data_IF_188506115863
#
_entry.id   IF_188506115863
#
_cell.length_a   1.000
_cell.length_b   1.000
_cell.length_c   1.000
_cell.angle_alpha   90.00
_cell.angle_beta   90.00
_cell.angle_gamma   90.00
#
_symmetry.space_group_name_H-M   'P 1'
#
loop_
_entity.id
_entity.type
_entity.pdbx_description
1 polymer ?
#
# COMPACT_ATOMS: atom_id res chain seq x y z
N UNK A 1 1.42 -4.99 64.43
CA UNK A 1 1.68 -3.99 63.14
C UNK A 1 2.77 -4.90 62.30
N UNK A 2 2.65 -4.88 61.35
CA UNK A 2 3.43 -5.71 60.12
C UNK A 2 3.09 -6.41 58.84
N UNK A 3 1.94 -6.97 58.87
CA UNK A 3 1.15 -8.51 58.31
C UNK A 3 0.80 -7.45 56.98
N UNK A 4 0.20 -6.14 57.40
CA UNK A 4 -0.90 -5.35 56.15
C UNK A 4 -0.06 -5.06 55.34
N UNK A 5 0.72 -4.31 55.43
CA UNK A 5 1.67 -3.33 54.41
C UNK A 5 2.47 -4.58 53.60
N UNK A 6 2.80 -5.74 53.71
CA UNK A 6 3.53 -6.33 52.62
C UNK A 6 2.36 -7.03 51.71
N UNK A 7 1.07 -7.27 52.42
CA UNK A 7 0.34 -7.24 51.30
C UNK A 7 -0.43 -6.15 50.46
N UNK A 8 -0.10 -5.13 50.69
CA UNK A 8 -0.43 -3.91 49.87
C UNK A 8 0.41 -3.96 48.67
N UNK A 9 1.32 -4.09 49.21
CA UNK A 9 3.56 -4.02 47.86
C UNK A 9 2.94 -4.86 46.96
N UNK A 10 3.03 -5.98 47.52
CA UNK A 10 2.48 -7.41 46.06
C UNK A 10 1.62 -7.17 45.63
N UNK A 11 0.41 -7.02 45.81
CA UNK A 11 -0.98 -6.55 45.22
C UNK A 11 -0.55 -4.83 44.07
N UNK A 12 -0.15 -3.90 44.61
CA UNK A 12 0.66 -3.14 43.96
C UNK A 12 1.74 -3.60 42.39
N UNK A 13 2.47 -4.52 42.65
CA UNK A 13 3.39 -4.91 42.13
C UNK A 13 2.85 -5.85 40.96
N UNK A 14 1.66 -6.80 41.26
CA UNK A 14 1.18 -7.83 40.51
C UNK A 14 0.55 -6.54 39.49
N UNK A 15 -0.11 -6.06 40.10
CA UNK A 15 -0.83 -5.00 38.63
C UNK A 15 -0.05 -4.27 37.69
N UNK A 16 1.51 -3.72 38.19
CA UNK A 16 2.25 -2.97 37.34
C UNK A 16 2.79 -4.48 35.98
N UNK A 17 2.78 -5.22 36.73
CA UNK A 17 3.16 -6.77 35.55
C UNK A 17 2.11 -6.86 34.57
N UNK A 18 0.70 -6.85 35.27
CA UNK A 18 -0.35 -6.94 34.21
C UNK A 18 -0.64 -5.90 32.95
N UNK A 19 -0.09 -4.75 33.18
CA UNK A 19 -0.19 -3.60 32.33
C UNK A 19 0.68 -3.53 31.27
N UNK A 20 1.60 -4.16 31.63
CA UNK A 20 2.96 -3.90 30.44
C UNK A 20 3.11 -5.05 29.39
N UNK A 21 2.06 -6.09 29.73
CA UNK A 21 1.72 -7.32 28.65
C UNK A 21 1.06 -7.04 27.44
N UNK A 22 -0.07 -5.89 27.73
CA UNK A 22 -0.81 -6.13 26.36
C UNK A 22 -0.65 -4.99 25.52
N UNK A 23 0.21 -4.20 25.04
CA UNK A 23 0.73 -4.12 24.18
C UNK A 23 0.63 -4.55 22.80
N UNK A 24 -0.49 -5.06 22.15
CA UNK A 24 -0.55 -6.01 20.84
C UNK A 24 0.40 -5.02 20.34
N UNK A 25 1.89 -5.09 19.82
CA UNK A 25 2.08 -4.60 18.74
C UNK A 25 1.92 -4.59 17.76
N UNK A 26 1.23 -3.01 17.24
CA UNK A 26 0.14 -2.60 16.41
C UNK A 26 1.10 -2.89 14.54
N UNK A 27 0.65 -3.81 14.39
CA UNK A 27 1.24 -4.79 12.41
C UNK A 27 1.18 -3.61 12.07
N UNK A 28 2.99 -3.25 11.51
CA UNK A 28 3.17 -2.38 10.56
C UNK A 28 3.17 -3.30 9.04
N UNK A 29 3.89 -2.48 8.12
CA UNK A 29 3.94 -2.94 6.40
C UNK A 29 4.86 -3.57 6.61
N UNK A 30 5.60 -3.73 7.45
CA UNK A 30 7.28 -4.51 8.20
C UNK A 30 6.85 -5.88 8.19
N UNK A 31 5.68 -6.34 8.80
CA UNK A 31 4.90 -8.04 9.01
C UNK A 31 4.87 -8.87 7.69
N UNK A 32 4.84 -8.02 6.63
CA UNK A 32 4.34 -8.29 5.79
C UNK A 32 5.42 -9.26 4.51
N UNK A 33 5.05 -10.21 3.79
CA UNK A 33 5.83 -10.90 2.52
C UNK A 33 5.45 -10.28 1.30
N UNK A 34 5.93 -10.39 0.46
CA UNK A 34 5.32 -10.71 -0.92
C UNK A 34 6.64 -11.64 -1.80
N UNK A 35 6.22 -11.98 -3.00
CA UNK A 35 6.70 -12.18 -4.01
C UNK A 35 7.26 -11.19 -5.03
N UNK A 36 8.63 -11.31 -5.53
CA UNK A 36 8.65 -10.17 -6.67
C UNK A 36 8.24 -11.07 -8.06
N UNK A 37 8.12 -10.70 -9.01
CA UNK A 37 7.92 -10.87 -10.42
C UNK A 37 8.74 -12.01 -10.68
N UNK A 38 9.72 -12.51 -10.30
CA UNK A 38 10.73 -13.60 -10.19
C UNK A 38 10.05 -15.11 -9.33
N UNK A 39 8.94 -14.79 -8.72
CA UNK A 39 8.86 -15.78 -7.86
C UNK A 39 9.37 -15.72 -6.10
N UNK A 40 10.47 -14.57 -6.31
CA UNK A 40 11.42 -14.55 -5.03
C UNK A 40 10.82 -14.13 -3.87
N UNK A 41 10.85 -14.38 -2.68
CA UNK A 41 10.63 -13.94 -1.44
C UNK A 41 11.14 -12.18 -1.46
N UNK A 42 10.46 -11.47 -0.75
CA UNK A 42 10.91 -9.85 -0.46
C UNK A 42 10.00 -9.91 0.61
N UNK A 43 10.70 -9.58 1.99
CA UNK A 43 10.10 -9.46 2.82
C UNK A 43 10.50 -7.87 3.71
N UNK A 44 9.17 -6.97 3.64
CA UNK A 44 8.75 -5.80 3.57
C UNK A 44 9.83 -5.67 4.38
N UNK A 45 10.20 -6.12 5.64
CA UNK A 45 11.29 -5.61 6.69
C UNK A 45 12.68 -4.95 6.08
N UNK A 46 13.05 -5.43 4.86
CA UNK A 46 14.13 -4.88 4.19
C UNK A 46 14.39 -3.20 4.14
N UNK A 47 12.31 -2.89 3.66
CA UNK A 47 12.56 -1.46 3.83
C UNK A 47 12.21 -0.28 4.70
N UNK A 48 12.93 -0.88 6.02
CA UNK A 48 12.61 0.22 7.33
C UNK A 48 13.42 1.42 6.94
N UNK A 49 13.38 1.86 7.53
CA UNK A 49 13.34 3.30 7.15
C UNK A 49 13.60 4.30 6.02
N UNK A 50 12.88 3.57 5.01
CA UNK A 50 12.63 4.62 3.50
C UNK A 50 10.79 4.63 3.81
N UNK A 51 10.58 5.45 3.16
CA UNK A 51 9.07 5.90 2.28
C UNK A 51 8.73 5.55 0.96
N UNK A 52 7.76 4.50 1.31
CA UNK A 52 7.72 3.20 0.64
C UNK A 52 5.89 4.16 -0.51
N UNK A 53 5.94 3.66 -1.89
CA UNK A 53 4.64 3.96 -2.34
C UNK A 53 3.97 2.56 -2.94
N UNK A 54 2.87 1.87 -2.53
CA UNK A 54 2.66 0.49 -2.50
C UNK A 54 1.23 1.21 -3.32
N UNK A 55 1.47 0.77 -5.05
CA UNK A 55 0.66 1.02 -5.93
C UNK A 55 -0.14 -0.80 -6.58
N UNK A 56 -1.35 -0.56 -6.84
CA UNK A 56 -1.83 -1.57 -7.78
C UNK A 56 -1.73 -1.59 -9.33
N UNK A 57 -1.31 -2.25 -10.41
CA UNK A 57 -1.10 -1.81 -11.59
C UNK A 57 -1.82 -2.71 -12.58
N UNK A 58 -1.79 -2.00 -13.81
CA UNK A 58 -2.52 -2.98 -14.60
C UNK A 58 -1.88 -2.29 -16.15
N UNK A 59 -1.83 -2.99 -17.24
CA UNK A 59 -0.89 -2.94 -18.10
C UNK A 59 -2.09 -2.30 -19.71
N UNK A 60 -3.19 -2.54 -19.23
CA UNK A 60 -4.72 -2.27 -20.32
C UNK A 60 -5.62 -1.22 -19.56
N UNK A 61 -5.36 -0.25 -18.29
CA UNK A 61 -5.81 0.50 -18.17
C UNK A 61 -6.09 1.85 -18.76
N UNK A 62 -6.90 2.39 -18.62
CA UNK A 62 -6.85 4.40 -18.55
C UNK A 62 -6.13 5.32 -17.98
N UNK A 63 -5.68 4.64 -17.02
CA UNK A 63 -4.06 5.12 -15.80
C UNK A 63 -3.38 4.43 -16.18
N UNK A 64 -3.05 3.58 -17.05
CA UNK A 64 -2.01 3.01 -17.68
C UNK A 64 -0.55 4.45 -18.08
N UNK A 65 -0.43 5.16 -18.46
CA UNK A 65 0.24 6.23 -18.42
C UNK A 65 0.61 6.90 -17.30
N UNK A 66 0.13 6.26 -16.16
CA UNK A 66 0.33 7.00 -15.16
C UNK A 66 1.95 6.30 -14.67
N UNK A 67 2.05 4.95 -15.04
CA UNK A 67 3.80 4.95 -15.14
C UNK A 67 4.61 5.76 -15.16
N UNK A 68 4.75 6.70 -16.37
CA UNK A 68 5.74 7.54 -16.40
C UNK A 68 6.03 8.52 -15.49
N UNK A 69 4.93 9.42 -14.59
CA UNK A 69 4.97 10.31 -13.89
C UNK A 69 5.35 8.80 -12.70
N UNK A 70 5.04 7.46 -12.43
CA UNK A 70 5.71 6.91 -10.95
C UNK A 70 6.72 6.81 -10.91
N UNK A 71 7.31 6.08 -12.47
CA UNK A 71 8.72 6.18 -12.67
C UNK A 71 9.75 7.53 -12.65
N UNK A 72 9.13 8.94 -12.74
CA UNK A 72 9.53 10.08 -12.76
C UNK A 72 10.16 10.56 -11.53
N UNK A 73 8.99 10.41 -10.25
CA UNK A 73 8.80 10.48 -9.04
C UNK A 73 9.92 9.41 -8.22
N UNK A 74 10.30 8.00 -8.96
CA UNK A 74 10.82 6.94 -8.28
C UNK A 74 12.66 7.37 -8.89
N UNK A 75 12.84 7.44 -10.14
CA UNK A 75 14.01 8.22 -10.18
C UNK A 75 14.57 9.78 -9.47
N UNK A 76 13.39 10.90 -9.30
CA UNK A 76 13.67 11.23 -8.38
C UNK A 76 13.95 11.61 -7.10
N UNK A 77 13.40 10.34 -6.15
CA UNK A 77 13.73 10.14 -4.92
C UNK A 77 14.21 9.49 -4.76
N UNK A 78 14.51 7.85 -5.18
CA UNK A 78 14.78 6.76 -5.15
C UNK A 78 16.36 6.93 -4.00
N UNK A 79 17.37 7.94 -4.44
CA UNK A 79 18.22 8.02 -3.91
C UNK A 79 18.20 8.45 -2.55
N UNK A 80 16.80 9.73 -2.38
CA UNK A 80 16.41 10.25 -0.84
C UNK A 80 15.68 9.31 -0.45
N UNK A 81 15.50 8.00 -0.59
CA UNK A 81 14.40 7.09 0.28
C UNK A 81 13.22 6.46 -0.10
N UNK A 82 13.02 7.21 -1.31
CA UNK A 82 11.59 6.82 -1.78
C UNK A 82 12.04 5.39 -2.53
N UNK A 83 10.74 4.26 -1.89
CA UNK A 83 10.63 3.16 -2.45
C UNK A 83 9.40 2.86 -2.95
N UNK A 84 9.32 2.73 -4.47
CA UNK A 84 7.73 2.30 -5.10
C UNK A 84 7.61 0.80 -5.47
N UNK A 85 6.45 0.19 -5.48
CA UNK A 85 6.43 -0.92 -5.56
C UNK A 85 5.04 -1.43 -6.16
N UNK A 86 4.92 -1.50 -7.19
CA UNK A 86 4.05 -2.09 -8.26
C UNK A 86 4.22 -3.61 -8.13
N UNK A 87 2.11 -3.41 -7.77
CA UNK A 87 1.72 -4.96 -8.10
C UNK A 87 0.51 -4.96 -8.60
N UNK A 88 1.19 -5.31 -9.76
CA UNK A 88 0.15 -5.73 -10.77
C UNK A 88 -1.54 -6.61 -10.19
N UNK A 89 -2.31 -6.03 -10.91
CA UNK A 89 -3.81 -6.85 -10.29
C UNK A 89 -4.41 -6.74 -11.77
N UNK A 90 -5.48 -8.29 -11.62
CA UNK A 90 -6.10 -8.67 -12.98
C UNK A 90 -7.59 -8.02 -12.81
N UNK A 91 -7.77 -8.33 -11.31
CA UNK A 91 -9.62 -8.47 -10.97
C UNK A 91 -10.36 -6.89 -11.25
N UNK A 92 -10.18 -5.89 -12.21
CA UNK A 92 -10.77 -4.58 -12.71
C UNK A 92 -10.54 -4.83 -14.24
N UNK A 93 -11.50 -5.70 -14.49
CA UNK A 93 -12.30 -6.14 -16.28
C UNK A 93 -10.60 -6.35 -16.66
N UNK A 94 -10.24 -7.57 -16.33
CA UNK A 94 -8.97 -8.08 -16.75
C UNK A 94 -8.23 -6.96 -17.93
N UNK A 95 -8.00 -6.43 -16.98
CA UNK A 95 -7.10 -4.95 -17.68
C UNK A 95 -5.75 -5.81 -17.61
N UNK A 96 -5.39 -6.37 -16.75
CA UNK A 96 -3.36 -6.96 -16.46
C UNK A 96 -3.45 -8.64 -17.19
N UNK A 97 -4.02 -8.96 -18.27
CA UNK A 97 -4.00 -10.61 -18.48
C UNK A 97 -2.33 -11.36 -18.50
N UNK A 98 -1.62 -10.70 -18.98
CA UNK A 98 -0.30 -11.13 -19.08
C UNK A 98 0.43 -12.01 -17.75
N UNK A 99 1.41 -12.77 -17.98
CA UNK A 99 2.13 -12.98 -16.92
C UNK A 99 3.09 -12.19 -16.41
N UNK A 100 3.57 -12.74 -14.98
CA UNK A 100 4.66 -11.71 -14.51
C UNK A 100 5.67 -11.15 -15.52
N UNK A 101 6.25 -12.07 -16.22
CA UNK A 101 7.38 -11.51 -17.56
C UNK A 101 6.60 -10.79 -18.53
N UNK A 102 5.43 -11.12 -19.31
CA UNK A 102 5.00 -10.22 -20.04
C UNK A 102 4.58 -8.77 -19.19
N UNK A 103 4.52 -8.76 -18.24
CA UNK A 103 4.10 -7.01 -17.73
C UNK A 103 5.69 -6.42 -17.33
N UNK A 104 6.32 -7.16 -16.63
CA UNK A 104 7.70 -6.30 -16.50
C UNK A 104 8.49 -6.07 -17.71
N UNK A 105 7.98 -7.22 -18.99
CA UNK A 105 8.73 -6.37 -19.93
C UNK A 105 7.83 -5.40 -20.92
N UNK A 106 6.45 -5.46 -20.79
CA UNK A 106 5.39 -4.23 -21.04
C UNK A 106 6.05 -2.87 -20.28
N UNK A 107 5.70 -3.02 -18.46
CA UNK A 107 6.42 -1.64 -18.06
C UNK A 107 8.02 -0.96 -18.56
N UNK A 108 8.70 -2.36 -18.83
CA UNK A 108 10.19 -1.65 -19.16
C UNK A 108 10.23 -1.00 -20.54
N UNK A 109 9.93 -1.60 -21.44
CA UNK A 109 9.69 -1.37 -22.81
C UNK A 109 8.88 0.06 -23.01
N UNK A 110 7.74 -0.35 -22.59
CA UNK A 110 6.68 1.00 -22.74
C UNK A 110 6.92 2.34 -22.17
N UNK A 111 7.00 2.10 -20.64
CA UNK A 111 7.20 3.16 -19.73
C UNK A 111 8.45 3.20 -18.77
N UNK A 112 9.38 2.70 -19.85
CA UNK A 112 11.20 2.72 -18.92
C UNK A 112 11.58 2.49 -17.21
N UNK A 113 10.07 2.06 -16.97
CA UNK A 113 9.91 1.60 -15.45
C UNK A 113 10.95 0.50 -14.75
N UNK A 114 11.43 1.61 -13.81
CA UNK A 114 12.72 0.80 -13.11
C UNK A 114 12.54 0.32 -11.83
N UNK A 115 11.45 0.84 -11.39
CA UNK A 115 10.93 0.65 -9.98
C UNK A 115 10.46 -1.22 -9.46
N UNK A 116 10.91 -1.56 -8.50
CA UNK A 116 10.25 -2.79 -8.32
C UNK A 116 8.71 -3.21 -8.58
N UNK A 117 8.84 -4.55 -9.43
CA UNK A 117 7.52 -5.06 -9.72
C UNK A 117 7.33 -6.49 -9.01
N UNK A 118 6.23 -6.51 -8.19
CA UNK A 118 5.74 -8.21 -7.61
C UNK A 118 5.31 -8.70 -8.09
N UNK A 119 5.10 -9.96 -7.79
CA UNK A 119 3.92 -10.58 -8.61
C UNK A 119 2.74 -10.64 -8.93
N UNK A 120 2.09 -10.50 -9.76
CA UNK A 120 0.25 -10.46 -9.80
C UNK A 120 -0.22 -11.16 -8.75
N UNK A 121 -1.33 -9.90 -8.39
CA UNK A 121 -1.82 -10.85 -7.01
C UNK A 121 -3.59 -10.06 -6.88
N UNK A 122 -4.06 -10.62 -6.17
CA UNK A 122 -6.02 -10.23 -5.81
C UNK A 122 -5.39 -8.72 -4.81
N UNK A 123 -6.03 -7.70 -4.96
CA UNK A 123 -6.29 -6.36 -3.87
C UNK A 123 -7.78 -6.46 -3.42
N UNK A 124 -8.31 -7.25 -3.45
CA UNK A 124 -9.78 -6.87 -2.89
C UNK A 124 -10.28 -8.37 -2.88
N UNK A 125 -11.57 -8.69 -2.07
CA UNK A 125 -12.44 -10.13 -1.33
C UNK A 125 -11.76 -11.11 -1.05
N UNK A 126 -12.05 -12.06 -0.82
CA UNK A 126 -11.21 -13.17 0.17
C UNK A 126 -10.03 -13.65 -0.08
N UNK A 127 -9.63 -13.87 -1.25
CA UNK A 127 -8.20 -13.65 -1.92
C UNK A 127 -7.12 -12.62 -1.94
N UNK A 128 -7.78 -11.89 -1.32
CA UNK A 128 -6.97 -10.72 -1.76
C UNK A 128 -5.73 -10.56 -0.26
N UNK A 129 -4.27 -10.27 -1.01
CA UNK A 129 -3.02 -10.20 -0.31
C UNK A 129 -2.92 -9.51 0.29
N UNK A 130 -2.24 -10.52 1.65
CA UNK A 130 -2.68 -9.46 2.96
C UNK A 130 -2.07 -8.36 3.21
N UNK A 131 -1.12 -8.07 2.36
CA UNK A 131 -0.71 -6.46 2.69
C UNK A 131 -1.71 -5.48 1.99
N UNK A 132 -2.33 -6.09 0.92
CA UNK A 132 -3.53 -5.12 0.61
C UNK A 132 -4.91 -4.93 1.44
N UNK A 133 -5.12 -6.02 2.10
CA UNK A 133 -5.93 -5.63 3.61
C UNK A 133 -5.52 -5.34 4.12
N UNK A 134 -4.38 -5.21 4.85
CA UNK A 134 -3.81 -4.37 5.70
C UNK A 134 -3.76 -2.99 5.53
N UNK A 135 -3.47 -2.64 4.66
CA UNK A 135 -2.98 -1.35 3.59
C UNK A 135 -4.74 -0.61 4.07
N UNK A 136 -5.62 -1.55 3.32
CA UNK A 136 -7.24 -0.57 2.90
C UNK A 136 -7.91 -0.74 4.59
N UNK A 137 -7.28 -1.44 5.56
CA UNK A 137 -7.57 -1.21 7.01
C UNK A 137 -7.09 -0.24 7.70
N UNK A 138 -5.81 0.16 7.41
CA UNK A 138 -5.36 0.96 8.12
C UNK A 138 -5.87 2.50 7.20
N UNK A 139 -6.26 3.00 6.13
CA UNK A 139 -6.52 3.63 5.28
C UNK A 139 -8.08 3.61 4.11
N UNK A 140 -9.18 3.33 4.98
CA UNK A 140 -10.10 2.69 3.94
C UNK A 140 -10.78 3.42 3.11
N UNK A 141 -10.41 4.91 2.83
CA UNK A 141 -10.82 5.58 2.55
C UNK A 141 -9.98 6.87 1.71
N UNK A 142 -10.17 7.36 -0.02
CA UNK A 142 -9.33 8.42 -0.43
C UNK A 142 -10.33 9.36 -0.16
N UNK A 143 -9.41 10.72 -0.21
CA UNK A 143 -10.28 11.72 -0.85
C UNK A 143 -10.20 11.92 -2.83
N UNK A 144 -11.33 13.05 -3.24
CA UNK A 144 -11.33 13.07 -5.03
C UNK A 144 -11.81 14.56 -5.06
N UNK A 145 -10.91 15.21 -5.27
CA UNK A 145 -11.24 16.73 -5.35
C UNK A 145 -11.45 17.18 -6.98
N UNK A 146 -12.31 17.99 -7.52
CA UNK A 146 -12.46 18.09 -8.41
C UNK A 146 -13.52 17.37 -8.99
N UNK A 147 -15.07 18.37 -9.72
CA UNK A 147 -15.68 17.70 -10.31
C UNK A 147 -16.08 16.70 -11.06
N UNK A 148 -14.59 16.75 -12.06
CA UNK A 148 -14.45 15.97 -12.81
C UNK A 148 -13.93 14.42 -12.33
N UNK A 149 -12.68 14.71 -11.36
CA UNK A 149 -12.50 12.86 -10.81
C UNK A 149 -13.53 12.86 -10.21
N UNK A 150 -14.28 12.88 -9.18
CA UNK A 150 -15.59 12.73 -8.65
C UNK A 150 -16.52 11.92 -10.01
N UNK A 151 -16.62 12.46 -10.86
CA UNK A 151 -17.65 12.21 -12.07
C UNK A 151 -17.07 10.86 -12.36
N UNK A 152 -15.47 10.52 -12.47
CA UNK A 152 -14.53 9.36 -12.93
C UNK A 152 -14.82 8.31 -12.09
N UNK A 153 -14.56 8.66 -11.10
CA UNK A 153 -14.67 7.67 -9.67
C UNK A 153 -16.07 7.24 -9.41
N UNK A 154 -16.77 8.20 -9.47
CA UNK A 154 -18.20 7.59 -9.50
C UNK A 154 -18.60 6.14 -10.99
N UNK A 155 -18.12 6.51 -11.68
CA UNK A 155 -18.00 5.45 -12.68
C UNK A 155 -17.15 4.31 -12.69
N UNK A 156 -16.19 4.69 -12.24
CA UNK A 156 -14.95 3.45 -11.36
C UNK A 156 -15.74 2.77 -10.50
N UNK A 157 -15.88 3.26 -9.51
CA UNK A 157 -16.78 2.52 -8.33
C UNK A 157 -17.93 1.62 -8.98
N UNK A 158 -18.57 1.96 -9.64
CA UNK A 158 -20.06 1.15 -10.73
C UNK A 158 -19.20 -0.24 -11.12
N UNK A 159 -18.11 0.16 -11.91
CA UNK A 159 -17.71 -0.53 -12.54
C UNK A 159 -17.00 -1.52 -11.44
N UNK A 160 -15.99 -1.35 -10.47
CA UNK A 160 -15.30 -2.27 -9.81
C UNK A 160 -16.33 -2.98 -8.55
N UNK A 161 -17.52 -2.44 -8.58
CA UNK A 161 -18.35 -2.96 -7.88
C UNK A 161 -19.12 -4.50 -8.19
N UNK A 162 -19.01 -3.79 -9.50
CA UNK A 162 -19.71 -5.29 -10.47
C UNK A 162 -18.66 -6.27 -10.45
N UNK A 163 -17.16 -6.51 -10.30
CA UNK A 163 -16.46 -7.33 -9.92
C UNK A 163 -16.16 -7.68 -8.62
N UNK A 164 -17.22 -7.08 -7.93
CA UNK A 164 -17.65 -8.00 -6.78
C UNK A 164 -16.35 -7.18 -5.21
N UNK A 165 -15.91 -5.92 -5.54
CA UNK A 165 -15.49 -5.03 -4.89
C UNK A 165 -16.49 -4.75 -3.80
N UNK A 166 -15.93 -5.21 -1.96
CA UNK A 166 -15.87 -4.62 -1.11
C UNK A 166 -16.41 -2.86 -0.58
N UNK A 167 -17.01 -2.61 -0.08
CA UNK A 167 -16.20 -1.08 0.54
C UNK A 167 -15.34 -1.17 1.43
N UNK A 168 -14.60 0.03 0.94
CA UNK A 168 -13.34 0.36 1.87
C UNK A 168 -12.08 -0.46 1.09
N UNK A 169 -12.60 -1.45 0.22
CA UNK A 169 -11.25 -2.30 -0.64
C UNK A 169 -10.99 -0.92 -1.68
N UNK A 170 -9.85 -1.56 -2.39
CA UNK A 170 -8.96 -1.04 -3.81
C UNK A 170 -9.85 -0.75 -4.75
N UNK A 171 -10.12 0.50 -5.14
CA UNK A 171 -11.64 0.86 -5.34
C UNK A 171 -11.15 0.35 -7.45
N UNK A 172 -10.02 0.71 -7.89
CA UNK A 172 -9.51 0.27 -9.35
C UNK A 172 -7.71 0.36 -9.00
N UNK A 173 -7.53 -0.04 -10.57
CA UNK A 173 -5.95 0.00 -10.73
C UNK A 173 -5.55 1.56 -10.50
N UNK A 174 -4.34 1.51 -10.17
CA UNK A 174 -3.37 3.01 -9.74
C UNK A 174 -4.32 4.01 -8.42
N UNK A 175 -4.49 2.79 -7.18
CA UNK A 175 -4.89 2.91 -6.33
C UNK A 175 -3.72 2.98 -5.53
N UNK A 176 -3.15 4.31 -4.98
CA UNK A 176 -1.48 4.39 -3.88
C UNK A 176 -1.74 4.14 -3.02
N UNK A 177 -0.98 3.74 -2.24
CA UNK A 177 -0.84 3.62 -0.62
C UNK A 177 0.72 4.72 -0.16
N UNK A 178 0.68 5.41 0.56
CA UNK A 178 2.41 6.15 0.91
C UNK A 178 2.19 5.76 2.50
N UNK A 179 2.98 5.13 2.81
CA UNK A 179 3.39 4.88 4.26
C UNK A 179 5.34 5.08 4.39
N UNK A 180 5.13 6.11 5.94
CA UNK A 180 6.02 6.14 6.25
C UNK A 180 7.40 5.54 6.63
N UNK A 181 8.46 5.94 7.00
CA UNK A 181 9.89 5.56 7.22
C UNK A 181 9.65 4.56 8.55
N UNK A 182 8.78 4.64 9.56
CA UNK A 182 8.37 3.91 10.64
C UNK A 182 7.42 2.65 10.21
N UNK A 183 7.06 2.54 8.95
CA UNK A 183 5.95 1.73 8.67
C UNK A 183 4.19 2.32 8.70
N UNK A 184 3.84 2.96 9.27
CA UNK A 184 3.29 3.75 9.27
C UNK A 184 2.19 4.12 8.14
N UNK A 185 1.08 3.73 7.64
CA UNK A 185 0.12 4.03 6.47
C UNK A 185 -0.16 5.62 6.53
N UNK A 186 0.25 5.81 5.99
CA UNK A 186 -0.37 7.70 6.30
C UNK A 186 -1.20 8.25 4.70
N UNK A 187 -1.74 7.57 3.67
CA UNK A 187 -2.18 8.33 2.82
C UNK A 187 -2.74 6.98 2.23
N UNK A 188 -3.92 7.22 1.53
CA UNK A 188 -4.58 6.61 0.38
C UNK A 188 -4.84 7.71 -1.02
N UNK A 189 -4.52 7.47 -2.01
CA UNK A 189 -4.63 8.27 -3.25
C UNK A 189 -5.52 7.07 -4.04
N UNK A 190 -6.75 8.39 -4.78
CA UNK A 190 -7.41 7.62 -5.50
C UNK A 190 -6.77 7.24 -6.98
N UNK A 191 -7.08 6.51 -7.70
CA UNK A 191 -6.71 5.95 -8.96
C UNK A 191 -6.75 7.05 -9.74
N UNK A 192 -7.42 7.90 -9.67
CA UNK A 192 -7.67 9.62 -10.51
C UNK A 192 -6.06 10.54 -9.58
N UNK A 193 -5.83 10.28 -9.14
CA UNK A 193 -5.07 10.95 -8.62
C UNK A 193 -3.51 10.84 -9.23
N UNK A 194 -2.92 12.14 -9.59
CA UNK A 194 -1.25 11.97 -10.46
C UNK A 194 -0.62 11.40 -9.71
N UNK A 195 0.39 11.21 -10.47
CA UNK A 195 1.92 11.02 -9.62
C UNK A 195 2.44 12.30 -9.38
N UNK A 196 2.46 13.35 -9.97
CA UNK A 196 3.17 14.34 -9.75
C UNK A 196 1.77 15.30 -8.51
N UNK A 197 0.66 14.82 -8.25
CA UNK A 197 0.18 15.89 -7.31
C UNK A 197 0.75 14.78 -5.79
N UNK A 198 0.86 14.04 -5.82
CA UNK A 198 1.59 13.53 -4.32
C UNK A 198 3.16 13.59 -4.24
N UNK A 199 3.50 14.21 -5.28
CA UNK A 199 5.14 14.48 -4.63
C UNK A 199 5.49 15.54 -3.34
N UNK A 200 4.62 16.40 -3.12
CA UNK A 200 4.74 17.20 -1.82
C UNK A 200 4.35 16.67 -0.78
N UNK A 201 3.61 15.67 -0.62
CA UNK A 201 3.40 14.04 0.44
C UNK A 201 4.54 13.72 0.78
N UNK A 202 5.37 13.30 -0.59
CA UNK A 202 6.49 12.12 -0.75
C UNK A 202 8.02 13.30 0.19
N UNK A 203 8.09 14.67 -0.45
CA UNK A 203 8.98 15.67 -0.08
C UNK A 203 8.66 15.69 1.50
N UNK A 204 7.60 15.74 2.08
CA UNK A 204 7.44 15.96 3.73
C UNK A 204 8.21 15.11 4.25
N UNK A 205 7.72 13.62 3.98
CA UNK A 205 8.13 12.22 4.75
C UNK A 205 9.66 12.50 4.64
N UNK A 206 10.28 12.58 3.21
CA UNK A 206 11.86 12.43 2.88
C UNK A 206 12.61 13.25 4.21
N UNK A 207 11.80 14.54 4.27
CA UNK A 207 13.09 15.85 5.18
C UNK A 207 12.69 14.55 6.81
#
# INVERSE_FOLDING_TARGET
MNKTITSIVAALFLMTTVYAQNTKEMATIYDFKALNNKGEEVDMAQYKGKVLMIVNTASKCGFTPQYDGLEALYKKYQDQGLVILGFPCDQFKHQEPGTDEEIAEFCRLNHGVTFPLMKKIDVFGENAHPIFKYLTQQVPTEEVHGLKDKATMKLVDGLSKSEGREEGGVRWNFTKFLISKDGSVIKRFAPVAKPEEIEADIEAMLK
#
